data_IF_524536051004
#
_entry.id   IF_524536051004
#
_cell.length_a   1.000
_cell.length_b   1.000
_cell.length_c   1.000
_cell.angle_alpha   90.00
_cell.angle_beta   90.00
_cell.angle_gamma   90.00
#
_symmetry.space_group_name_H-M   'P 1'
#
loop_
_entity.id
_entity.type
_entity.pdbx_description
1 polymer ?
#
# COMPACT_ATOMS: atom_id res chain seq x y z
N UNK A 1 -41.36 15.85 22.33
CA UNK A 1 -40.56 16.20 21.80
C UNK A 1 -40.32 15.60 20.40
N UNK A 2 -40.50 16.32 19.41
CA UNK A 2 -39.91 15.37 18.18
C UNK A 2 -38.64 15.13 17.91
N UNK A 3 -38.74 14.06 17.22
CA UNK A 3 -37.42 13.46 16.98
C UNK A 3 -37.04 13.96 15.18
N UNK A 4 -36.04 14.64 15.84
CA UNK A 4 -35.53 15.24 14.71
C UNK A 4 -34.82 13.96 13.39
N UNK A 5 -36.00 13.74 12.08
CA UNK A 5 -35.85 12.12 11.54
C UNK A 5 -34.09 11.84 11.44
N UNK A 6 -33.78 11.16 11.18
CA UNK A 6 -32.13 10.53 11.31
C UNK A 6 -32.61 10.88 9.29
N UNK A 7 -31.23 11.03 8.44
CA UNK A 7 -31.41 11.28 7.11
C UNK A 7 -30.21 10.71 6.80
N UNK A 8 -30.25 9.92 5.47
CA UNK A 8 -28.83 9.53 4.90
C UNK A 8 -28.51 10.64 4.03
N UNK A 9 -27.21 11.27 4.15
CA UNK A 9 -26.46 12.63 3.14
C UNK A 9 -25.72 11.38 2.26
N UNK A 10 -25.18 10.28 1.72
CA UNK A 10 -24.01 9.44 1.31
C UNK A 10 -22.51 9.53 1.51
N UNK A 11 -21.83 9.06 0.88
CA UNK A 11 -20.61 8.68 0.90
C UNK A 11 -19.95 10.01 0.62
N UNK A 12 -19.08 10.48 1.61
CA UNK A 12 -18.18 11.67 1.66
C UNK A 12 -17.09 11.68 0.54
N UNK A 13 -16.44 10.77 0.75
CA UNK A 13 -15.55 10.49 -0.03
C UNK A 13 -14.83 8.76 -0.58
N UNK A 14 -15.06 8.93 -1.83
CA UNK A 14 -15.18 7.56 -2.85
C UNK A 14 -13.34 7.47 -3.38
N UNK A 15 -12.71 7.59 -2.55
CA UNK A 15 -11.29 7.16 -2.61
C UNK A 15 -10.91 5.49 -2.20
N UNK A 16 -9.35 5.34 -2.68
CA UNK A 16 -8.70 4.16 -2.11
C UNK A 16 -7.51 4.86 -1.89
N UNK A 17 -6.81 3.45 -1.21
CA UNK A 17 -5.52 3.83 -0.80
C UNK A 17 -4.80 2.31 -0.74
N UNK A 18 -3.48 2.30 -0.53
CA UNK A 18 -2.59 0.87 -0.89
C UNK A 18 -2.70 0.75 -2.53
N UNK A 19 -2.37 1.24 -3.21
CA UNK A 19 -2.74 1.38 -4.48
C UNK A 19 -1.35 0.62 -5.35
N UNK A 20 -1.53 -0.06 -5.74
CA UNK A 20 -0.72 -0.53 -6.71
C UNK A 20 -0.84 -1.33 -7.94
N UNK A 21 0.05 -0.84 -8.65
CA UNK A 21 -0.17 -1.62 -10.23
C UNK A 21 0.93 -2.89 -10.84
N UNK A 22 0.40 -3.82 -11.18
CA UNK A 22 0.89 -4.82 -11.81
C UNK A 22 0.87 -5.21 -13.75
N UNK A 23 1.56 -4.83 -14.37
CA UNK A 23 1.88 -5.98 -15.31
C UNK A 23 1.69 -7.03 -15.49
N UNK A 24 0.84 -7.76 -16.42
CA UNK A 24 0.65 -9.16 -16.80
C UNK A 24 -0.35 -9.98 -17.89
N UNK A 25 -0.28 -10.60 -17.92
CA UNK A 25 -1.82 -10.97 -19.00
C UNK A 25 -2.94 -11.71 -18.35
N UNK A 26 -3.63 -11.53 -19.10
CA UNK A 26 -5.44 -11.77 -19.38
C UNK A 26 -5.55 -13.36 -19.72
N UNK A 27 -6.86 -13.66 -19.44
CA UNK A 27 -6.98 -15.08 -19.58
C UNK A 27 -6.60 -15.36 -21.07
N UNK A 28 -6.76 -15.03 -22.41
CA UNK A 28 -6.24 -15.20 -23.67
C UNK A 28 -4.53 -14.74 -23.61
N UNK A 29 -4.04 -14.57 -22.70
CA UNK A 29 -2.84 -14.24 -22.90
C UNK A 29 -2.59 -12.84 -23.86
N UNK A 30 -3.75 -12.18 -23.40
CA UNK A 30 -3.23 -10.74 -23.71
C UNK A 30 -2.71 -9.88 -22.47
N UNK A 31 -2.05 -8.37 -23.52
CA UNK A 31 -1.08 -7.69 -22.01
C UNK A 31 -2.64 -7.09 -20.92
N UNK A 32 -1.89 -7.09 -19.91
CA UNK A 32 -3.57 -6.48 -18.63
C UNK A 32 -2.48 -5.87 -17.67
N UNK A 33 -3.08 -5.02 -16.90
CA UNK A 33 -2.85 -4.03 -16.01
C UNK A 33 -4.09 -4.55 -15.08
N UNK A 34 -3.39 -5.19 -13.78
CA UNK A 34 -3.22 -5.58 -12.77
C UNK A 34 -3.94 -3.99 -11.32
N UNK A 35 -4.24 -3.75 -11.15
CA UNK A 35 -4.54 -2.84 -9.91
C UNK A 35 -4.88 -3.07 -8.59
N UNK A 36 -4.28 -3.43 -7.45
CA UNK A 36 -4.79 -3.56 -6.04
C UNK A 36 -4.86 -2.29 -5.14
N UNK A 37 -6.62 -2.55 -5.19
CA UNK A 37 -7.22 -1.15 -4.05
C UNK A 37 -7.72 -1.40 -2.88
N UNK A 38 -7.19 -0.23 -1.58
CA UNK A 38 -7.77 -0.68 -0.37
C UNK A 38 -8.65 0.19 0.15
N UNK A 39 -9.69 -0.15 0.44
CA UNK A 39 -10.51 1.09 1.14
C UNK A 39 -10.90 0.56 2.54
N UNK A 40 -11.56 1.28 3.28
CA UNK A 40 -11.74 1.58 4.66
C UNK A 40 -13.45 0.71 4.66
N UNK A 41 -14.24 1.25 4.14
CA UNK A 41 -16.01 0.70 4.40
C UNK A 41 -16.27 -0.09 3.88
N UNK A 42 -15.00 -1.21 3.50
CA UNK A 42 -15.28 -2.90 2.63
C UNK A 42 -13.84 -3.12 2.47
N UNK A 43 -13.86 -4.42 1.90
CA UNK A 43 -13.00 -5.48 1.88
C UNK A 43 -11.85 -4.59 0.68
N UNK A 44 -11.07 -4.63 0.38
CA UNK A 44 -10.03 -5.00 -0.64
C UNK A 44 -10.43 -5.13 -1.83
N UNK A 45 -10.60 -4.52 -3.33
CA UNK A 45 -10.40 -5.35 -4.35
C UNK A 45 -9.54 -5.27 -5.24
N UNK A 46 -9.74 -6.17 -6.63
CA UNK A 46 -8.65 -6.01 -7.66
C UNK A 46 -9.09 -5.78 -8.90
N UNK A 47 -8.79 -4.44 -9.74
CA UNK A 47 -9.09 -4.16 -10.80
C UNK A 47 -8.08 -4.87 -11.88
N UNK A 48 -8.58 -5.85 -13.07
CA UNK A 48 -8.21 -5.81 -14.06
C UNK A 48 -8.41 -5.32 -15.43
N UNK A 49 -7.42 -4.61 -15.87
CA UNK A 49 -7.95 -3.42 -17.00
C UNK A 49 -6.39 -3.82 -18.01
N UNK A 50 -7.78 -3.53 -19.42
CA UNK A 50 -7.28 -3.56 -20.60
C UNK A 50 -6.50 -2.20 -20.55
N UNK A 51 -5.37 -2.67 -20.91
CA UNK A 51 -4.34 -0.72 -21.03
C UNK A 51 -4.43 -0.18 -22.36
N UNK A 52 -5.35 -1.16 -23.40
CA UNK A 52 -5.73 -0.65 -24.51
C UNK A 52 -6.76 0.58 -24.87
N UNK A 53 -7.83 -0.02 -24.11
CA UNK A 53 -8.88 0.38 -23.89
C UNK A 53 -9.35 1.17 -22.76
N UNK A 54 -9.15 0.84 -21.49
CA UNK A 54 -9.36 1.10 -19.95
C UNK A 54 -10.69 0.46 -19.67
N UNK A 55 -10.84 -0.18 -20.44
CA UNK A 55 -12.11 -1.42 -20.16
C UNK A 55 -11.86 -1.97 -18.70
N UNK A 56 -12.60 -2.21 -17.48
CA UNK A 56 -11.74 -2.88 -16.51
C UNK A 56 -13.03 -3.64 -16.06
N UNK A 57 -12.73 -4.93 -15.02
CA UNK A 57 -13.10 -6.08 -14.25
C UNK A 57 -12.95 -5.12 -12.97
N UNK A 58 -13.70 -5.48 -12.24
CA UNK A 58 -13.49 -5.81 -10.37
C UNK A 58 -13.70 -6.74 -10.03
N UNK A 59 -13.22 -6.77 -8.72
CA UNK A 59 -12.77 -8.43 -7.96
C UNK A 59 -12.57 -8.04 -6.86
N UNK A 60 -14.01 -8.05 -5.67
CA UNK A 60 -13.87 -7.77 -4.35
C UNK A 60 -13.91 -8.53 -3.32
N UNK A 61 -12.55 -8.82 -2.82
CA UNK A 61 -12.41 -9.88 -1.57
C UNK A 61 -13.71 -10.34 -0.83
N UNK A 62 -14.06 -11.27 -0.45
CA UNK A 62 -15.13 -11.80 0.27
C UNK A 62 -14.44 -12.10 1.64
N UNK A 63 -13.06 -12.06 2.28
CA UNK A 63 -12.44 -12.34 3.26
C UNK A 63 -12.83 -10.97 4.18
N UNK A 64 -13.62 -10.94 5.55
CA UNK A 64 -13.74 -10.13 6.05
C UNK A 64 -12.90 -9.42 6.85
N UNK A 65 -12.33 -7.96 7.17
CA UNK A 65 -11.79 -7.20 7.29
C UNK A 65 -10.37 -7.22 6.73
N UNK A 66 -10.44 -7.47 5.49
CA UNK A 66 -9.22 -7.25 4.09
C UNK A 66 -9.01 -6.20 3.55
N UNK A 67 -9.38 -5.34 3.92
CA UNK A 67 -9.21 -3.63 3.71
C UNK A 67 -8.32 -3.27 3.66
N UNK A 68 -7.20 -3.14 3.32
CA UNK A 68 -5.79 -3.56 2.78
C UNK A 68 -4.85 -3.85 2.17
N UNK A 69 -4.28 -3.89 0.51
CA UNK A 69 -3.51 -4.96 0.12
C UNK A 69 -1.78 -4.47 0.18
N UNK A 70 -1.26 -4.75 1.62
CA UNK A 70 -0.07 -4.12 2.05
C UNK A 70 0.81 -4.64 2.13
N UNK A 71 0.47 -5.94 1.49
CA UNK A 71 1.98 -6.53 0.80
C UNK A 71 1.80 -7.00 -0.57
N UNK A 72 2.24 -7.02 -1.98
CA UNK A 72 1.45 -7.71 -3.59
C UNK A 72 2.99 -7.79 -4.10
N UNK A 73 2.45 -8.91 -4.75
CA UNK A 73 3.63 -9.96 -5.27
C UNK A 73 3.28 -10.33 -6.49
N UNK A 74 3.38 -10.00 -8.05
CA UNK A 74 3.56 -10.40 -9.27
C UNK A 74 4.36 -11.72 -9.21
N UNK A 75 4.00 -12.94 -9.46
CA UNK A 75 4.57 -14.51 -9.51
C UNK A 75 5.12 -14.08 -11.07
N UNK A 76 6.02 -15.12 -11.13
CA UNK A 76 6.54 -15.08 -12.51
C UNK A 76 5.53 -16.62 -13.11
N UNK A 77 4.80 -17.26 -12.80
CA UNK A 77 3.39 -17.87 -12.92
C UNK A 77 2.64 -16.89 -13.00
N UNK A 78 2.55 -15.33 -13.08
CA UNK A 78 1.31 -14.85 -13.90
C UNK A 78 0.37 -14.37 -12.85
N UNK A 79 0.58 -14.82 -11.15
CA UNK A 79 -0.36 -15.10 -10.34
C UNK A 79 0.11 -13.82 -9.51
N UNK A 80 -1.21 -12.77 -9.18
CA UNK A 80 -0.99 -12.11 -8.36
C UNK A 80 -1.17 -12.24 -6.96
N UNK A 81 -0.50 -12.53 -5.59
CA UNK A 81 -0.51 -12.63 -4.72
C UNK A 81 -0.39 -10.67 -3.49
N UNK A 82 -1.41 -11.04 -2.73
CA UNK A 82 -1.90 -10.05 -2.00
C UNK A 82 -1.88 -10.58 -0.11
N UNK A 83 -1.19 -9.93 0.32
CA UNK A 83 -1.35 -9.90 1.47
C UNK A 83 -2.46 -8.90 2.60
N UNK A 84 -3.07 -8.88 2.77
CA UNK A 84 -4.18 -8.54 3.37
C UNK A 84 -4.05 -8.37 4.63
N UNK A 85 -4.50 -6.73 5.20
CA UNK A 85 -4.72 -6.18 6.30
C UNK A 85 -6.13 -5.64 6.33
N UNK A 86 -6.76 -5.95 7.54
CA UNK A 86 -6.45 -6.45 9.05
C UNK A 86 -6.58 -7.94 8.74
N UNK A 87 -6.95 -8.73 8.04
CA UNK A 87 -7.18 -9.88 8.14
C UNK A 87 -6.41 -10.68 8.42
N UNK A 88 -5.13 -10.36 7.70
CA UNK A 88 -3.94 -11.25 8.02
C UNK A 88 -3.89 -12.80 6.80
N UNK A 89 -4.49 -12.43 6.16
CA UNK A 89 -4.80 -13.41 5.19
C UNK A 89 -3.78 -13.30 4.16
N UNK A 90 -3.33 -14.45 3.17
CA UNK A 90 -2.93 -14.00 1.86
C UNK A 90 -4.23 -14.63 1.31
N UNK A 91 -3.94 -13.29 -0.11
CA UNK A 91 -5.04 -13.98 -1.17
C UNK A 91 -4.09 -14.11 -2.40
N UNK A 92 -5.31 -14.72 -3.57
CA UNK A 92 -4.52 -14.54 -5.17
C UNK A 92 -5.44 -14.55 -5.73
N UNK A 93 -5.20 -13.63 -6.69
CA UNK A 93 -5.88 -12.98 -7.91
C UNK A 93 -5.52 -14.49 -9.19
N UNK A 94 -6.10 -15.03 -9.85
CA UNK A 94 -5.67 -16.10 -10.72
C UNK A 94 -5.90 -15.38 -11.89
N UNK A 95 -5.43 -14.59 -13.23
CA UNK A 95 -5.72 -14.28 -14.14
C UNK A 95 -6.10 -15.20 -15.53
N UNK A 96 -6.15 -16.45 -15.13
CA UNK A 96 -6.25 -17.57 -16.03
C UNK A 96 -8.50 -18.00 -15.80
N UNK A 97 -8.62 -17.80 -14.35
CA UNK A 97 -9.66 -18.45 -13.85
C UNK A 97 -10.35 -16.88 -13.88
N UNK A 98 -9.69 -16.02 -13.55
CA UNK A 98 -10.68 -14.68 -13.12
C UNK A 98 -11.29 -14.79 -11.71
N UNK A 99 -10.31 -15.41 -10.69
CA UNK A 99 -10.87 -15.60 -9.59
C UNK A 99 -9.78 -14.53 -8.38
N UNK A 100 -10.31 -14.32 -7.50
CA UNK A 100 -9.81 -13.50 -6.23
C UNK A 100 -9.97 -14.99 -5.34
N UNK A 101 -9.20 -15.19 -4.80
CA UNK A 101 -9.62 -16.86 -3.64
C UNK A 101 -8.65 -16.24 -2.38
N UNK A 102 -9.33 -16.74 -1.52
CA UNK A 102 -8.14 -16.58 -0.02
C UNK A 102 -7.81 -17.73 -0.15
N UNK A 103 -5.98 -17.71 0.08
CA UNK A 103 -4.98 -18.70 0.61
C UNK A 103 -5.59 -19.62 2.00
N UNK A 104 -5.71 -18.12 3.11
CA UNK A 104 -5.94 -18.15 4.64
C UNK A 104 -5.09 -17.70 5.07
N UNK A 105 -5.29 -17.68 5.84
CA UNK A 105 -4.12 -16.88 7.46
C UNK A 105 -2.92 -17.55 6.85
N UNK A 106 -1.96 -16.14 7.14
CA UNK A 106 -0.86 -16.14 6.98
C UNK A 106 0.49 -17.13 8.04
N UNK A 107 -0.29 -16.02 9.47
CA UNK A 107 -0.14 -16.55 10.55
C UNK A 107 -1.11 -16.62 11.64
N UNK A 108 -2.34 -17.51 11.96
CA UNK A 108 -3.12 -17.20 12.83
C UNK A 108 -2.93 -16.23 14.24
N UNK A 109 -3.66 -15.49 14.24
CA UNK A 109 -4.18 -14.53 15.39
C UNK A 109 -2.51 -14.18 15.64
N UNK A 110 -1.57 -13.53 14.89
CA UNK A 110 -0.60 -13.00 15.17
C UNK A 110 -0.06 -12.23 14.07
N UNK A 111 -0.46 -12.63 12.75
CA UNK A 111 -0.21 -11.37 11.08
C UNK A 111 -1.35 -11.20 10.83
N UNK A 112 -1.31 -9.62 11.22
CA UNK A 112 -2.42 -8.57 10.91
C UNK A 112 -2.30 -7.63 9.78
N UNK A 113 -0.91 -7.35 9.52
CA UNK A 113 -0.27 -6.37 8.51
C UNK A 113 0.73 -7.20 7.80
N UNK A 114 0.43 -7.65 6.87
CA UNK A 114 1.69 -8.26 5.94
C UNK A 114 2.42 -7.54 5.31
N UNK A 115 3.75 -7.04 5.78
CA UNK A 115 4.68 -6.05 4.95
C UNK A 115 5.51 -6.41 3.59
N UNK A 116 6.23 -7.66 3.53
CA UNK A 116 6.31 -7.91 1.85
C UNK A 116 6.40 -9.16 1.48
N UNK A 117 6.37 -9.48 0.17
CA UNK A 117 6.09 -10.79 -0.45
C UNK A 117 7.15 -10.90 -1.06
N UNK A 118 8.23 -12.00 -1.24
CA UNK A 118 8.83 -12.01 -2.38
C UNK A 118 9.13 -13.94 -2.69
N UNK A 119 9.33 -14.32 -3.93
CA UNK A 119 9.38 -15.56 -4.43
C UNK A 119 11.25 -16.04 -4.34
N UNK A 120 10.94 -16.95 -3.88
CA UNK A 120 12.00 -18.07 -4.23
C UNK A 120 12.47 -18.55 -5.32
N UNK A 121 13.45 -19.58 -5.57
CA UNK A 121 13.53 -20.38 -6.87
C UNK A 121 12.41 -21.44 -7.31
N UNK A 122 12.09 -22.11 -6.14
CA UNK A 122 10.91 -23.39 -6.38
C UNK A 122 10.04 -22.30 -6.42
N UNK A 123 9.52 -21.26 -5.94
CA UNK A 123 8.51 -20.61 -6.46
C UNK A 123 7.41 -20.55 -5.25
N UNK A 124 8.03 -20.38 -3.99
CA UNK A 124 7.71 -20.18 -2.36
C UNK A 124 7.97 -18.83 -2.22
N UNK A 125 6.55 -18.38 -1.55
CA UNK A 125 6.27 -16.92 -1.15
C UNK A 125 6.75 -16.88 -0.04
N UNK A 126 8.01 -16.07 0.27
CA UNK A 126 8.34 -15.38 1.80
C UNK A 126 7.72 -14.71 2.55
N UNK A 127 6.71 -14.56 3.25
CA UNK A 127 5.99 -13.76 3.75
C UNK A 127 6.21 -13.12 5.09
N UNK A 128 6.74 -11.53 5.49
CA UNK A 128 6.65 -11.11 6.65
C UNK A 128 5.66 -10.05 6.79
N UNK A 129 5.52 -9.87 8.30
CA UNK A 129 4.10 -9.32 8.78
C UNK A 129 4.49 -8.10 10.13
N UNK A 130 3.38 -7.29 10.45
CA UNK A 130 3.45 -6.67 11.53
C UNK A 130 2.88 -7.20 12.39
N UNK A 131 3.29 -7.58 13.84
CA UNK A 131 2.81 -7.71 15.21
C UNK A 131 3.87 -8.39 15.64
N UNK A 132 4.26 -9.51 15.25
CA UNK A 132 5.61 -10.19 15.71
C UNK A 132 6.69 -10.26 15.59
N UNK A 133 7.12 -9.35 14.25
CA UNK A 133 8.00 -9.31 12.93
C UNK A 133 8.41 -10.99 12.58
N UNK A 134 6.86 -11.75 12.12
CA UNK A 134 7.78 -13.07 12.18
C UNK A 134 7.34 -13.05 10.41
N UNK A 135 8.02 -14.39 10.17
CA UNK A 135 8.12 -15.42 8.57
C UNK A 135 7.70 -15.91 8.70
N UNK A 136 6.63 -16.43 7.14
CA UNK A 136 6.13 -17.20 6.78
C UNK A 136 6.03 -17.83 5.84
N UNK A 137 6.91 -18.76 4.80
CA UNK A 137 6.38 -19.51 3.84
C UNK A 137 5.27 -19.98 3.29
N UNK A 138 5.15 -19.69 2.02
CA UNK A 138 3.69 -20.50 1.69
C UNK A 138 4.34 -21.09 0.36
N UNK A 139 3.69 -22.33 0.01
CA UNK A 139 3.97 -22.91 -0.91
C UNK A 139 2.54 -23.39 -1.97
N UNK A 140 2.60 -22.86 -3.07
CA UNK A 140 1.38 -22.79 -4.29
C UNK A 140 0.92 -23.95 -4.53
N UNK A 141 2.04 -25.18 -4.62
CA UNK A 141 1.93 -26.66 -4.95
C UNK A 141 1.23 -27.24 -4.06
N UNK A 142 1.62 -27.08 -2.62
CA UNK A 142 1.04 -27.55 -1.70
C UNK A 142 0.13 -27.44 -1.10
N UNK A 143 -0.24 -25.68 -1.21
CA UNK A 143 -1.31 -24.58 -0.58
C UNK A 143 -1.10 -24.43 0.75
N UNK A 144 0.21 -24.98 1.28
CA UNK A 144 0.07 -24.68 2.63
C UNK A 144 1.09 -23.88 3.18
N UNK A 145 1.39 -23.12 4.63
CA UNK A 145 2.58 -22.65 5.09
C UNK A 145 2.91 -23.21 6.38
N UNK A 146 4.33 -22.91 5.96
CA UNK A 146 5.43 -22.84 7.29
C UNK A 146 5.62 -21.66 7.87
N UNK A 147 5.60 -21.83 9.24
CA UNK A 147 5.43 -20.93 9.93
C UNK A 147 6.69 -20.46 11.04
N UNK A 148 7.87 -19.82 10.46
CA UNK A 148 9.20 -19.72 11.18
C UNK A 148 9.31 -18.78 12.19
N UNK A 149 8.08 -17.91 13.31
CA UNK A 149 7.84 -17.89 14.07
C UNK A 149 8.72 -15.86 13.77
N UNK A 150 8.82 -15.05 14.80
CA UNK A 150 9.99 -14.15 15.13
C UNK A 150 11.19 -13.81 14.34
N UNK A 151 11.51 -13.42 13.93
CA UNK A 151 12.65 -12.79 13.60
C UNK A 151 13.63 -11.78 14.59
N UNK A 152 13.06 -11.31 15.14
CA UNK A 152 13.51 -10.29 16.16
C UNK A 152 12.67 -10.53 17.61
N UNK A 153 12.61 -10.49 18.77
CA UNK A 153 12.33 -10.48 19.65
C UNK A 153 11.34 -9.08 20.48
N UNK A 154 12.17 -7.54 19.70
CA UNK A 154 11.44 -6.64 20.09
C UNK A 154 10.67 -5.82 19.69
N UNK A 155 11.19 -5.78 17.91
CA UNK A 155 10.72 -5.22 16.96
C UNK A 155 9.45 -5.69 16.46
N UNK A 156 8.45 -4.73 15.86
CA UNK A 156 7.49 -5.60 15.15
C UNK A 156 6.88 -5.56 13.76
N UNK A 157 8.45 -5.31 13.20
CA UNK A 157 7.62 -5.49 11.53
C UNK A 157 8.75 -6.23 10.63
N UNK A 158 8.74 -7.20 9.65
CA UNK A 158 9.74 -7.82 8.83
C UNK A 158 9.39 -7.79 7.53
N UNK A 159 10.08 -7.34 7.27
CA UNK A 159 9.70 -6.84 5.15
C UNK A 159 11.33 -8.37 4.63
N UNK A 160 10.91 -9.40 4.12
CA UNK A 160 11.29 -10.35 3.77
C UNK A 160 12.08 -10.55 2.39
N UNK A 161 13.37 -10.42 2.02
CA UNK A 161 13.81 -10.58 0.27
C UNK A 161 14.59 -12.19 0.38
N UNK A 162 14.60 -12.85 -0.58
CA UNK A 162 14.79 -13.65 -0.80
C UNK A 162 16.02 -14.19 -1.45
N UNK A 163 16.96 -14.70 -1.19
CA UNK A 163 18.47 -14.84 -1.71
C UNK A 163 18.55 -16.02 -2.85
N UNK A 164 19.21 -16.01 -3.86
CA UNK A 164 19.01 -17.12 -5.08
C UNK A 164 19.45 -18.63 -4.32
N UNK A 165 20.35 -18.67 -3.09
CA UNK A 165 20.92 -19.94 -1.99
C UNK A 165 19.50 -20.23 -1.18
N UNK A 166 18.19 -19.56 -1.09
CA UNK A 166 16.76 -19.61 -0.42
C UNK A 166 17.27 -19.05 0.69
N UNK A 167 18.10 -18.43 1.26
CA UNK A 167 18.28 -18.21 2.79
C UNK A 167 18.00 -16.54 2.60
N UNK A 168 17.08 -16.33 3.53
CA UNK A 168 16.13 -15.29 3.68
C UNK A 168 16.56 -13.75 4.25
N UNK A 169 16.78 -12.66 3.94
CA UNK A 169 16.82 -11.51 4.83
C UNK A 169 15.86 -10.77 4.92
N UNK A 170 15.96 -10.44 6.24
CA UNK A 170 14.51 -9.95 6.59
C UNK A 170 14.88 -8.54 7.37
N UNK A 171 14.51 -7.52 6.90
CA UNK A 171 14.74 -6.66 7.10
C UNK A 171 13.56 -6.20 8.34
N UNK A 172 14.43 -5.85 9.53
CA UNK A 172 13.61 -5.82 10.67
C UNK A 172 13.50 -4.08 10.93
N UNK A 173 11.85 -3.79 11.30
CA UNK A 173 11.71 -2.60 11.91
C UNK A 173 10.85 -2.21 12.95
N UNK A 174 10.86 -1.50 14.28
CA UNK A 174 11.23 0.00 13.62
C UNK A 174 12.26 1.13 14.58
N UNK A 175 12.45 0.30 15.60
CA UNK A 175 13.70 1.24 16.46
C UNK A 175 14.78 0.98 16.48
N UNK A 176 15.04 -0.49 16.00
CA UNK A 176 16.85 -0.59 15.58
C UNK A 176 16.34 -1.08 14.26
N UNK A 177 15.98 -0.21 13.67
CA UNK A 177 16.01 -1.05 12.00
C UNK A 177 17.53 -1.97 11.66
N UNK A 178 17.65 -3.44 11.59
CA UNK A 178 18.64 -4.26 10.72
C UNK A 178 18.19 -5.07 10.05
N UNK A 179 19.29 -5.96 9.16
CA UNK A 179 18.66 -7.30 8.71
C UNK A 179 18.91 -8.76 9.52
N UNK A 180 18.31 -9.44 9.71
CA UNK A 180 18.37 -10.62 10.27
C UNK A 180 18.51 -11.64 8.53
N UNK A 181 19.54 -12.29 8.61
CA UNK A 181 19.65 -13.72 7.68
C UNK A 181 18.89 -15.00 8.56
N UNK A 182 17.68 -15.22 7.59
CA UNK A 182 17.23 -16.47 8.14
C UNK A 182 17.42 -17.72 7.28
N UNK A 183 17.97 -19.01 7.31
CA UNK A 183 17.97 -20.23 6.63
C UNK A 183 17.39 -20.93 7.42
N UNK A 184 16.17 -21.23 6.22
CA UNK A 184 15.33 -22.35 6.04
C UNK A 184 15.61 -23.64 6.45
N UNK A 185 16.64 -24.03 6.17
CA UNK A 185 16.90 -25.23 6.69
C UNK A 185 17.95 -25.49 7.85
N UNK A 186 18.38 -24.79 8.16
CA UNK A 186 18.73 -24.98 10.02
C UNK A 186 17.75 -24.44 10.84
N UNK A 187 17.08 -23.33 10.82
CA UNK A 187 16.23 -22.43 11.71
C UNK A 187 17.46 -21.34 11.95
N UNK A 188 18.69 -21.45 11.77
CA UNK A 188 19.49 -20.60 12.03
C UNK A 188 19.27 -19.11 11.60
N UNK A 189 19.38 -18.20 12.99
CA UNK A 189 19.33 -16.68 12.25
C UNK A 189 20.13 -15.83 13.02
N UNK A 190 20.67 -14.91 12.18
CA UNK A 190 21.66 -13.95 12.28
C UNK A 190 21.82 -12.49 11.99
N UNK A 191 21.95 -11.61 12.81
CA UNK A 191 22.23 -10.48 12.45
C UNK A 191 23.01 -9.89 11.56
N UNK A 192 22.93 -9.46 10.41
CA UNK A 192 24.14 -8.75 9.66
C UNK A 192 24.18 -7.31 9.30
N UNK A 193 25.04 -6.85 8.90
CA UNK A 193 25.63 -5.77 8.69
C UNK A 193 25.39 -4.66 9.81
N UNK A 194 24.91 -3.31 9.15
CA UNK A 194 24.64 -2.67 10.52
C UNK A 194 23.39 -2.48 11.22
N UNK A 195 23.08 -2.27 12.61
CA UNK A 195 22.02 -2.11 13.14
C UNK A 195 21.93 -0.67 13.32
N UNK A 196 20.87 0.17 12.87
CA UNK A 196 20.90 1.92 12.72
C UNK A 196 19.81 2.27 13.93
N UNK A 197 19.84 3.01 14.39
CA UNK A 197 18.59 3.93 15.40
C UNK A 197 17.88 4.52 14.24
N UNK A 198 16.78 4.37 14.61
CA UNK A 198 14.97 5.05 13.93
C UNK A 198 15.59 6.57 14.06
N UNK A 199 15.35 7.44 13.11
CA UNK A 199 15.18 8.60 13.11
C UNK A 199 16.82 9.38 12.99
N UNK A 200 17.87 8.90 13.55
CA UNK A 200 19.17 9.13 13.31
C UNK A 200 19.68 8.43 11.90
N UNK A 201 19.26 7.66 11.45
CA UNK A 201 19.95 6.77 10.41
C UNK A 201 18.98 5.93 10.01
N UNK A 202 19.50 5.56 8.46
CA UNK A 202 18.31 5.08 7.40
C UNK A 202 19.40 3.44 7.12
N UNK A 203 17.75 3.01 7.01
CA UNK A 203 18.78 1.32 6.80
C UNK A 203 17.32 0.70 5.64
N UNK A 204 17.98 0.33 4.75
CA UNK A 204 16.64 -0.35 3.52
C UNK A 204 17.60 -2.01 2.71
N UNK A 205 16.24 -2.73 2.39
CA UNK A 205 16.72 -3.83 1.81
C UNK A 205 16.24 -4.08 0.27
N UNK A 206 17.48 -3.89 -0.46
CA UNK A 206 17.22 -4.28 -1.92
C UNK A 206 17.32 -5.25 -2.64
N UNK A 207 17.00 -5.57 -3.70
CA UNK A 207 17.51 -6.94 -4.87
C UNK A 207 17.98 -5.81 -6.07
N UNK A 208 19.29 -6.02 -6.21
CA UNK A 208 20.06 -5.36 -7.38
C UNK A 208 19.49 -6.40 -9.02
N UNK A 209 19.62 -5.52 -9.73
CA UNK A 209 19.07 -6.05 -11.12
C UNK A 209 20.55 -7.13 -11.57
N UNK A 210 21.66 -7.34 -10.83
CA UNK A 210 22.33 -8.59 -10.80
C UNK A 210 21.52 -10.14 -10.00
N UNK A 211 20.14 -10.20 -8.84
CA UNK A 211 19.96 -10.99 -8.64
C UNK A 211 20.21 -10.72 -6.90
N UNK A 212 21.59 -10.30 -6.80
CA UNK A 212 21.63 -10.23 -4.91
C UNK A 212 21.63 -9.04 -4.47
N UNK A 213 21.66 -9.52 -3.06
CA UNK A 213 20.64 -8.64 -2.00
C UNK A 213 21.61 -7.19 -1.60
N UNK A 214 21.03 -6.42 -1.06
CA UNK A 214 22.12 -5.29 -0.70
C UNK A 214 21.42 -4.70 0.21
N UNK A 215 21.67 -3.79 1.11
CA UNK A 215 21.71 -3.63 2.49
C UNK A 215 22.36 -2.00 2.31
N UNK A 216 21.20 -1.07 2.08
CA UNK A 216 21.58 0.49 2.34
C UNK A 216 21.73 1.16 3.04
N UNK A 217 22.44 1.79 3.46
CA UNK A 217 22.33 2.32 4.79
C UNK A 217 23.19 3.67 5.15
N UNK A 218 22.99 4.63 6.25
CA UNK A 218 23.39 5.92 6.09
C UNK A 218 25.00 5.49 6.91
N UNK A 219 25.38 4.05 7.17
CA UNK A 219 26.44 3.62 7.88
C UNK A 219 27.23 2.77 6.87
N UNK A 220 27.31 3.02 5.13
CA UNK A 220 27.65 2.50 4.57
C UNK A 220 27.17 1.78 3.59
N UNK A 221 27.49 0.51 2.82
CA UNK A 221 25.81 -0.33 1.58
C UNK A 221 26.92 -1.75 1.70
N UNK A 222 26.18 -2.55 1.73
CA UNK A 222 26.25 -3.92 1.71
C UNK A 222 26.25 -4.84 0.93
N UNK A 223 26.98 -6.05 0.16
CA UNK A 223 26.44 -6.78 -0.40
C UNK A 223 26.09 -8.09 0.56
N UNK A 224 24.98 -9.11 1.00
CA UNK A 224 24.70 -10.21 0.57
C UNK A 224 25.26 -11.39 0.86
N UNK A 225 26.57 -12.05 1.26
CA UNK A 225 26.93 -12.87 0.52
C UNK A 225 27.28 -14.22 1.90
N UNK A 226 26.30 -15.28 1.19
CA UNK A 226 26.26 -16.36 2.07
C UNK A 226 25.54 -16.16 3.36
N UNK A 227 26.59 -16.18 4.51
CA UNK A 227 25.87 -15.89 5.71
C UNK A 227 26.73 -14.31 6.44
N UNK A 228 26.82 -13.63 5.59
CA UNK A 228 27.89 -12.01 5.98
C UNK A 228 27.32 -10.69 4.88
N UNK A 229 27.20 -10.00 5.92
CA UNK A 229 27.00 -8.35 5.09
C UNK A 229 28.85 -8.14 4.53
N UNK A 230 28.86 -8.17 3.26
CA UNK A 230 30.27 -7.57 2.97
C UNK A 230 30.11 -6.08 2.84
N UNK A 231 30.90 -4.96 3.07
CA UNK A 231 30.87 -3.86 2.45
C UNK A 231 31.05 -3.66 1.19
N UNK A 232 30.51 -2.95 0.73
CA UNK A 232 30.76 -2.28 -0.83
C UNK A 232 31.11 -0.89 -1.45
N UNK A 233 31.88 -0.29 -2.17
CA UNK A 233 31.97 1.12 -2.43
C UNK A 233 30.40 1.50 -3.58
N UNK A 234 30.15 0.82 -4.34
CA UNK A 234 29.11 1.03 -5.24
C UNK A 234 27.78 -0.28 -5.09
N UNK A 235 26.43 0.08 -4.74
CA UNK A 235 25.39 -0.94 -4.92
C UNK A 235 25.18 -0.62 -6.60
N UNK A 236 23.94 -1.70 -6.86
CA UNK A 236 23.83 -2.33 -7.62
C UNK A 236 22.26 -1.61 -7.70
N UNK A 237 21.93 -1.51 -8.91
CA UNK A 237 20.41 -0.25 -9.30
C UNK A 237 19.21 -1.42 -8.85
N UNK A 238 18.43 -0.94 -8.10
CA UNK A 238 17.10 -2.05 -7.89
C UNK A 238 16.64 -2.36 -9.65
N UNK A 239 16.36 -3.72 -9.44
CA UNK A 239 15.29 -4.11 -10.36
C UNK A 239 14.17 -3.39 -11.39
N UNK A 240 14.90 -2.99 -11.89
CA UNK A 240 13.82 -1.99 -13.35
C UNK A 240 12.26 -1.85 -13.12
N UNK A 241 11.47 -0.70 -12.59
CA UNK A 241 10.41 -1.12 -12.92
C UNK A 241 9.53 -1.96 -14.08
N UNK A 242 8.76 -3.08 -13.90
CA UNK A 242 7.89 -3.60 -14.63
C UNK A 242 7.20 -2.78 -15.74
N UNK A 243 7.40 -2.82 -17.24
CA UNK A 243 6.82 -1.98 -18.43
C UNK A 243 5.48 -2.77 -18.60
N UNK A 244 4.52 -2.64 -19.49
CA UNK A 244 3.82 -3.52 -20.55
C UNK A 244 4.86 -4.35 -21.80
N UNK A 245 4.31 -5.02 -22.35
CA UNK A 245 4.94 -5.87 -23.57
C UNK A 245 5.96 -4.89 -24.43
N UNK A 246 5.10 -3.89 -24.74
CA UNK A 246 5.28 -2.91 -25.55
C UNK A 246 6.58 -1.67 -24.97
N UNK A 247 6.98 -1.93 -24.01
CA UNK A 247 7.54 -1.15 -23.63
C UNK A 247 6.95 -0.22 -22.45
N UNK A 248 5.98 0.02 -22.86
CA UNK A 248 5.34 1.29 -22.43
C UNK A 248 4.68 1.20 -20.70
N UNK A 249 4.94 2.73 -19.65
CA UNK A 249 4.92 2.75 -18.48
C UNK A 249 3.52 3.63 -18.34
N UNK A 250 3.11 2.94 -16.75
CA UNK A 250 2.04 3.34 -16.10
C UNK A 250 1.99 4.13 -15.53
N UNK A 251 0.70 4.94 -14.70
CA UNK A 251 0.74 5.18 -13.40
C UNK A 251 -0.79 5.76 -13.19
N UNK A 252 -0.82 6.19 -12.23
CA UNK A 252 -1.89 7.44 -11.65
C UNK A 252 -1.97 8.89 -12.29
N UNK A 253 -2.39 9.03 -12.81
CA UNK A 253 -2.16 10.57 -12.94
C UNK A 253 -2.88 11.60 -11.69
N UNK A 254 -3.57 10.76 -11.20
CA UNK A 254 -4.37 11.71 -9.97
C UNK A 254 -3.81 10.92 -8.88
N UNK A 255 -2.60 9.93 -8.80
CA UNK A 255 -2.17 9.87 -7.51
C UNK A 255 -1.91 10.55 -6.54
N UNK A 256 -1.22 11.99 -6.82
CA UNK A 256 -0.99 12.74 -5.91
C UNK A 256 -1.93 13.53 -5.10
N UNK A 257 -3.22 13.23 -5.70
CA UNK A 257 -4.85 13.45 -4.95
C UNK A 257 -5.34 12.08 -4.52
N UNK A 258 -4.55 11.08 -4.23
CA UNK A 258 -4.90 10.22 -3.59
C UNK A 258 -6.57 9.35 -4.18
N UNK A 259 -6.75 9.98 -5.61
CA UNK A 259 -8.23 9.77 -6.17
C UNK A 259 -8.12 8.42 -6.68
N UNK A 260 -6.85 8.15 -7.56
CA UNK A 260 -6.52 6.80 -8.57
C UNK A 260 -7.64 6.04 -9.42
N UNK A 261 -7.89 7.35 -10.37
CA UNK A 261 -8.88 7.46 -11.22
C UNK A 261 -8.69 7.38 -12.61
N UNK A 262 -7.54 8.18 -12.65
CA UNK A 262 -7.04 8.88 -13.88
C UNK A 262 -5.91 7.72 -14.62
N UNK A 263 -6.04 6.32 -15.41
CA UNK A 263 -4.79 5.55 -15.44
C UNK A 263 -4.45 5.84 -16.57
N UNK A 264 -2.71 6.89 -16.56
CA UNK A 264 -1.91 7.13 -17.49
C UNK A 264 -1.48 5.90 -18.32
N UNK A 265 -0.67 5.86 -19.63
CA UNK A 265 0.09 4.88 -20.06
C UNK A 265 0.87 5.76 -21.23
N UNK A 266 2.09 5.94 -21.08
CA UNK A 266 3.03 6.09 -21.84
C UNK A 266 3.67 5.33 -22.57
N UNK A 267 3.54 5.35 -24.26
CA UNK A 267 4.67 4.90 -24.60
C UNK A 267 5.53 5.43 -24.86
N UNK A 268 6.76 3.94 -25.45
CA UNK A 268 8.43 4.48 -25.71
C UNK A 268 8.28 5.80 -26.31
N UNK A 269 7.70 6.26 -27.18
CA UNK A 269 7.64 7.46 -27.62
C UNK A 269 7.55 8.82 -27.19
N UNK A 270 7.04 8.48 -26.06
CA UNK A 270 6.53 9.56 -24.95
C UNK A 270 5.00 9.76 -25.02
N UNK A 271 4.13 9.08 -25.91
CA UNK A 271 2.73 9.81 -25.93
C UNK A 271 2.13 8.74 -25.18
N UNK A 272 0.96 10.02 -24.11
CA UNK A 272 0.10 9.20 -23.19
C UNK A 272 -1.13 9.38 -24.11
N UNK A 273 -1.55 8.37 -23.27
CA UNK A 273 -3.13 7.95 -23.17
C UNK A 273 -3.38 8.19 -21.62
N UNK A 274 -4.90 8.55 -21.43
CA UNK A 274 -5.48 8.50 -20.19
C UNK A 274 -6.46 7.97 -19.93
N UNK A 275 -7.53 6.94 -19.11
CA UNK A 275 -8.14 6.34 -18.74
C UNK A 275 -8.62 7.11 -17.77
N UNK A 276 -10.34 7.14 -17.64
CA UNK A 276 -10.99 6.95 -16.52
C UNK A 276 -11.18 5.96 -15.93
N UNK A 277 -11.26 5.30 -14.99
CA UNK A 277 -11.37 3.88 -14.51
C UNK A 277 -12.90 4.17 -13.39
N UNK A 278 -14.03 3.72 -13.98
CA UNK A 278 -15.25 3.89 -13.54
C UNK A 278 -15.40 2.50 -12.42
N UNK A 279 -14.57 2.30 -11.44
CA UNK A 279 -14.56 1.08 -10.42
C UNK A 279 -15.34 1.33 -9.27
N UNK A 280 -16.38 0.78 -8.73
CA UNK A 280 -17.10 0.62 -7.52
C UNK A 280 -16.11 0.94 -6.40
N UNK A 281 -16.25 1.66 -5.12
CA UNK A 281 -16.21 2.16 -4.11
C UNK A 281 -16.81 2.16 -3.10
N UNK A 282 -16.72 1.87 -1.92
CA UNK A 282 -17.79 1.36 -0.50
C UNK A 282 -17.19 2.89 0.31
N UNK A 283 -16.19 3.48 -0.30
CA UNK A 283 -15.68 5.13 0.51
C UNK A 283 -14.80 4.63 1.69
N UNK A 284 -14.72 5.53 2.15
CA UNK A 284 -14.02 6.05 3.32
C UNK A 284 -14.46 6.46 4.69
N UNK A 285 -14.57 5.42 5.35
CA UNK A 285 -15.33 5.81 7.11
C UNK A 285 -14.92 7.60 7.38
N UNK A 286 -15.75 7.88 8.65
CA UNK A 286 -15.75 9.36 8.85
C UNK A 286 -15.11 9.26 10.01
N UNK A 287 -13.31 10.12 10.16
CA UNK A 287 -12.96 10.48 11.29
C UNK A 287 -13.27 11.23 12.21
N UNK A 288 -13.36 12.77 11.32
CA UNK A 288 -13.61 13.34 12.42
C UNK A 288 -14.84 14.66 11.82
N UNK A 289 -15.87 15.03 12.59
CA UNK A 289 -16.83 16.21 12.21
C UNK A 289 -16.88 17.52 13.19
N UNK A 290 -16.83 18.54 12.36
CA UNK A 290 -16.71 19.75 12.27
C UNK A 290 -17.65 21.04 11.83
N UNK A 291 -18.85 21.72 12.98
CA UNK A 291 -19.52 22.79 12.57
C UNK A 291 -18.50 24.30 11.96
N UNK A 292 -18.32 24.42 10.55
CA UNK A 292 -17.52 25.42 10.12
C UNK A 292 -18.25 26.95 10.62
N UNK A 293 -17.86 27.91 10.34
CA UNK A 293 -18.10 29.28 11.10
C UNK A 293 -19.06 30.17 9.61
N UNK A 294 -19.69 29.07 8.37
CA UNK A 294 -20.53 29.56 7.71
C UNK A 294 -21.87 28.53 7.69
N UNK A 295 -21.84 27.73 8.89
CA UNK A 295 -22.64 26.60 8.87
C UNK A 295 -22.44 25.29 8.19
N UNK A 296 -21.44 24.90 7.70
CA UNK A 296 -21.22 23.81 7.19
C UNK A 296 -20.81 22.98 7.80
N UNK A 297 -20.70 21.67 7.30
CA UNK A 297 -20.34 20.42 8.21
C UNK A 297 -19.11 20.26 7.73
N UNK A 298 -17.66 19.97 8.06
CA UNK A 298 -17.06 19.73 7.38
C UNK A 298 -16.43 18.14 8.20
N UNK A 299 -15.51 17.76 7.30
CA UNK A 299 -15.48 16.66 8.14
C UNK A 299 -14.33 15.69 6.82
N UNK A 300 -13.72 14.98 8.00
CA UNK A 300 -12.05 14.15 7.71
C UNK A 300 -12.84 12.48 7.29
N UNK A 301 -12.03 12.02 6.23
CA UNK A 301 -12.63 10.71 6.29
C UNK A 301 -10.80 9.87 7.08
N UNK A 302 -11.42 8.64 7.45
CA UNK A 302 -10.10 8.11 7.89
C UNK A 302 -8.46 7.75 7.21
N UNK A 303 -8.38 6.74 5.80
CA UNK A 303 -7.82 6.73 4.41
C UNK A 303 -8.12 6.46 3.27
N UNK A 304 -7.92 7.05 2.34
CA UNK A 304 -7.32 8.03 2.24
C UNK A 304 -7.66 9.63 2.72
N UNK A 305 -6.98 10.58 3.44
CA UNK A 305 -7.57 11.45 4.14
C UNK A 305 -7.81 12.48 3.24
N UNK A 306 -9.15 12.89 2.79
CA UNK A 306 -9.68 13.96 2.51
C UNK A 306 -10.54 15.04 3.46
N UNK A 307 -10.30 15.92 3.17
CA UNK A 307 -11.52 16.69 3.77
C UNK A 307 -12.63 16.99 2.72
N UNK A 308 -14.04 16.95 3.57
CA UNK A 308 -14.86 16.92 2.64
C UNK A 308 -16.18 17.73 3.89
N UNK A 309 -17.08 18.44 3.11
CA UNK A 309 -18.11 19.55 3.25
C UNK A 309 -19.28 19.11 2.91
N UNK A 310 -20.13 19.06 3.80
CA UNK A 310 -21.55 19.35 3.61
C UNK A 310 -22.29 20.61 4.07
N UNK A 311 -23.17 21.07 2.96
CA UNK A 311 -24.09 22.79 2.77
C UNK A 311 -25.39 21.88 3.54
N UNK A 312 -25.59 22.26 4.17
CA UNK A 312 -26.84 21.58 5.14
C UNK A 312 -28.29 22.61 4.20
N UNK A 313 -27.68 23.27 3.69
CA UNK A 313 -29.02 24.46 3.29
C UNK A 313 -29.10 24.31 1.44
N UNK A 314 -27.94 24.08 0.85
CA UNK A 314 -28.06 23.11 -0.65
C UNK A 314 -28.23 21.54 -0.96
N UNK A 315 -28.39 20.65 0.74
CA UNK A 315 -28.25 19.52 0.50
C UNK A 315 -27.13 19.11 -0.09
N UNK A 316 -26.06 19.40 -0.19
CA UNK A 316 -24.45 18.98 -1.44
C UNK A 316 -23.42 18.51 -0.53
N UNK A 317 -23.19 17.41 -0.81
CA UNK A 317 -21.48 16.81 -0.04
C UNK A 317 -20.67 16.73 -1.78
N UNK A 318 -19.59 17.19 -0.63
CA UNK A 318 -18.47 17.47 -1.42
C UNK A 318 -17.06 16.90 -0.85
N UNK A 319 -16.52 15.80 -1.88
CA UNK A 319 -15.20 15.67 -1.44
C UNK A 319 -14.48 17.29 -1.67
N UNK A 320 -13.49 17.87 -1.02
CA UNK A 320 -12.71 18.61 -1.06
C UNK A 320 -11.21 18.10 -1.60
N UNK A 321 -10.73 16.83 -1.24
CA UNK A 321 -9.47 16.87 -1.70
C UNK A 321 -8.44 16.91 -0.35
N UNK A 322 -7.37 16.30 -0.52
CA UNK A 322 -6.28 16.33 0.49
C UNK A 322 -6.69 17.33 1.55
N UNK A 323 -6.25 17.51 2.46
CA UNK A 323 -5.74 18.58 3.47
C UNK A 323 -4.83 18.50 4.15
N UNK A 324 -3.60 17.50 3.81
CA UNK A 324 -2.29 17.16 4.24
C UNK A 324 -1.04 16.65 3.48
N UNK A 325 -0.11 17.58 3.71
CA UNK A 325 1.08 17.30 2.71
C UNK A 325 1.51 15.96 3.31
N UNK A 326 1.54 15.61 4.61
CA UNK A 326 2.03 14.13 5.36
C UNK A 326 1.19 13.02 4.81
N UNK A 327 0.13 13.07 4.37
CA UNK A 327 -0.92 12.32 3.78
C UNK A 327 -1.60 11.36 4.81
N UNK A 328 -1.82 11.54 5.86
CA UNK A 328 -2.42 11.21 7.22
C UNK A 328 -3.40 12.28 7.43
N UNK A 329 -3.89 11.79 8.23
CA UNK A 329 -4.86 12.30 8.70
C UNK A 329 -5.28 14.05 9.71
N UNK A 330 -6.31 14.56 9.22
CA UNK A 330 -6.94 15.83 9.66
C UNK A 330 -7.62 15.37 11.28
N UNK A 331 -7.11 15.34 12.28
CA UNK A 331 -7.61 14.72 14.10
C UNK A 331 -8.10 15.78 14.36
N UNK A 332 -8.04 17.28 14.36
CA UNK A 332 -9.03 18.52 15.41
C UNK A 332 -9.13 19.19 13.43
N UNK A 333 -10.23 20.04 14.11
CA UNK A 333 -10.66 21.46 13.63
C UNK A 333 -11.00 22.61 14.69
N UNK A 334 -10.63 24.04 13.87
CA UNK A 334 -11.31 25.06 15.07
C UNK A 334 -11.88 25.87 13.99
N UNK A 335 -12.90 26.80 14.45
CA UNK A 335 -13.02 28.17 13.80
C UNK A 335 -12.12 28.90 14.69
N UNK A 336 -11.70 30.51 13.55
CA UNK A 336 -11.00 31.37 14.34
C UNK A 336 -11.36 32.49 13.23
N UNK A 337 -12.87 33.70 13.98
CA UNK A 337 -12.77 33.66 12.86
C UNK A 337 -14.14 33.45 11.63
N UNK A 338 -13.95 33.94 10.88
CA UNK A 338 -14.57 32.77 9.66
C UNK A 338 -13.85 31.35 9.15
N UNK A 339 -12.29 31.81 9.48
CA UNK A 339 -11.14 30.80 9.04
C UNK A 339 -11.49 29.35 9.73
N UNK A 340 -11.49 27.91 9.03
CA UNK A 340 -11.19 26.94 9.54
C UNK A 340 -9.52 26.18 9.62
N UNK A 341 -9.32 26.06 11.04
CA UNK A 341 -8.02 25.69 11.09
C UNK A 341 -8.33 24.27 11.28
N UNK A 342 -7.05 23.52 10.67
CA UNK A 342 -6.98 22.05 10.12
C UNK A 342 -6.00 21.36 11.00
N UNK A 343 -6.04 20.41 11.76
CA UNK A 343 -4.81 19.96 12.64
C UNK A 343 -4.10 18.52 11.91
N UNK A 344 -3.38 18.38 10.97
CA UNK A 344 -2.83 17.09 10.27
C UNK A 344 -2.02 16.38 11.13
N UNK A 345 -2.20 14.89 10.65
CA UNK A 345 -0.85 14.12 11.22
C UNK A 345 -0.59 13.27 9.78
N UNK A 346 0.91 12.34 10.17
CA UNK A 346 1.98 12.69 10.36
C UNK A 346 2.31 14.03 10.57
N UNK A 347 3.31 14.36 11.46
CA UNK A 347 4.33 15.63 10.96
C UNK A 347 3.78 16.89 11.56
N UNK A 348 2.93 16.87 12.29
CA UNK A 348 1.49 18.41 12.98
C UNK A 348 1.36 19.62 12.08
N UNK A 349 1.38 19.70 10.98
CA UNK A 349 1.05 20.63 10.19
C UNK A 349 -0.36 21.23 10.74
N UNK A 350 -0.11 22.47 10.80
CA UNK A 350 -2.03 22.94 10.83
C UNK A 350 -2.05 24.00 9.40
N UNK A 351 -2.93 23.94 9.11
CA UNK A 351 -3.44 24.33 7.39
C UNK A 351 -4.94 25.43 8.23
N UNK A 352 -4.88 26.64 7.09
CA UNK A 352 -5.89 27.32 7.02
C UNK A 352 -6.62 27.74 6.02
N UNK A 353 -8.00 27.79 6.33
CA UNK A 353 -8.94 27.51 5.34
C UNK A 353 -10.27 28.68 5.12
N UNK A 354 -10.20 29.78 4.57
CA UNK A 354 -11.50 30.61 4.33
C UNK A 354 -12.47 29.79 2.99
N UNK A 355 -13.62 29.82 4.10
CA UNK A 355 -14.73 29.01 3.52
C UNK A 355 -15.47 29.70 2.69
N UNK A 356 -15.41 30.99 1.99
CA UNK A 356 -15.81 31.99 1.12
C UNK A 356 -14.76 31.63 -0.33
N UNK A 357 -13.81 30.88 -0.41
CA UNK A 357 -12.86 30.52 -1.55
C UNK A 357 -12.86 29.16 -1.72
N UNK A 358 -12.60 29.30 -2.74
CA UNK A 358 -12.26 27.98 -3.36
C UNK A 358 -11.11 26.90 -2.90
N UNK A 359 -11.39 25.95 -2.56
CA UNK A 359 -11.01 24.59 -2.46
C UNK A 359 -9.02 24.57 -2.58
N UNK A 360 -7.92 25.01 -2.26
CA UNK A 360 -6.69 24.38 -2.91
C UNK A 360 -6.02 24.33 -1.63
N UNK A 361 -5.57 22.69 -2.21
CA UNK A 361 -4.54 22.45 -1.11
C UNK A 361 -3.19 22.58 -1.36
N UNK A 362 -2.70 23.48 -0.59
CA UNK A 362 -0.91 23.49 -0.84
C UNK A 362 -0.03 24.40 -0.05
N UNK A 363 1.15 24.66 -0.16
CA UNK A 363 2.32 25.51 0.84
C UNK A 363 1.75 26.72 0.65
N UNK A 364 1.45 26.89 -0.93
CA UNK A 364 1.07 28.57 -1.21
C UNK A 364 0.03 28.96 -0.39
N UNK A 365 -0.15 30.61 -0.06
CA UNK A 365 -0.90 30.94 0.51
C UNK A 365 -2.32 31.72 -0.52
N UNK A 366 -2.22 31.20 -1.58
CA UNK A 366 -3.27 32.03 -2.98
C UNK A 366 -4.14 30.89 -2.96
#
# INVERSE_FOLDING_TARGET
>A
MNESPIREIGIPVKSVNWVRLHPGHGESEQPCLYATMGQQADNLFVLQIDPITGNLQQFLSKVPNSNYPTATYMSREGKLYIGAAYAGHLLCFDPKANTLSDLGEINPGKATFPCRIDQDAEGRLWIGSYGTADLACYDPQTNTFIRYGRMNDVDMYNYPLVNEDGTVACLIRQTQPHVVLFDPQTGNKKVVGPVTTQGEDTIDLQKGEDGNLYIISSLGDFQIVADQAVPVNEIVNPLSQPTLPDGSTFGFADASDQIYRELKITAPDGNSRVFKLDYKVSGSDVFYLHEGADGCIYGSSILPLHLFRYDRKKAQLVDLGRCSSATGEAYSMANLGRNLYISSYPAAKVSVYDPNRLYHFGDQPE
#
